data_IF_776966578660
#
_entry.id   IF_776966578660
#
_cell.length_a   1.000
_cell.length_b   1.000
_cell.length_c   1.000
_cell.angle_alpha   90.00
_cell.angle_beta   90.00
_cell.angle_gamma   90.00
#
_symmetry.space_group_name_H-M   'P 1'
#
loop_
_entity.id
_entity.type
_entity.pdbx_description
1 polymer ?
#
# COMPACT_ATOMS: atom_id res chain seq x y z
N UNK A 1 -0.11 -7.67 -4.93
CA UNK A 1 -0.37 -6.43 -4.63
C UNK A 1 0.19 -5.37 -5.37
N UNK A 2 -0.47 -4.57 -6.33
CA UNK A 2 0.54 -3.67 -6.77
C UNK A 2 0.47 -2.53 -6.27
N UNK A 3 1.40 -1.43 -6.59
CA UNK A 3 1.14 0.08 -6.08
C UNK A 3 0.30 0.31 -6.67
N UNK A 4 -0.67 0.26 -7.65
CA UNK A 4 -2.26 1.07 -7.69
C UNK A 4 -3.22 0.40 -6.48
N UNK A 5 -2.91 -0.73 -6.24
CA UNK A 5 -3.89 -1.43 -5.36
C UNK A 5 -4.00 -0.25 -3.66
N UNK A 6 -2.91 -0.30 -3.59
CA UNK A 6 -2.26 0.44 -2.13
C UNK A 6 -2.78 2.02 -2.28
N UNK A 7 -2.65 2.51 -3.47
CA UNK A 7 -3.22 4.13 -3.68
C UNK A 7 -4.80 3.99 -3.48
N UNK A 8 -5.18 3.43 -4.04
CA UNK A 8 -6.79 2.81 -4.44
C UNK A 8 -7.22 2.97 -2.80
N UNK A 9 -6.61 1.92 -2.01
CA UNK A 9 -7.27 1.39 -1.00
C UNK A 9 -6.66 2.75 0.14
N UNK A 10 -5.83 3.16 -0.20
CA UNK A 10 -5.53 5.02 0.59
C UNK A 10 -6.34 5.86 0.05
N UNK A 11 -6.60 6.33 -0.96
CA UNK A 11 -7.48 7.08 -1.45
C UNK A 11 -8.92 6.52 -0.80
N UNK A 12 -9.60 5.61 -1.28
CA UNK A 12 -10.79 5.18 -0.45
C UNK A 12 -11.03 5.52 1.22
N UNK A 13 -9.97 5.60 1.97
CA UNK A 13 -9.65 5.36 3.21
C UNK A 13 -9.53 7.39 3.36
N UNK A 14 -9.26 7.71 2.92
CA UNK A 14 -9.09 9.20 2.80
C UNK A 14 -10.14 10.11 2.77
N UNK A 15 -10.86 9.89 2.02
CA UNK A 15 -12.32 9.62 1.20
C UNK A 15 -13.00 9.79 2.66
N UNK A 16 -13.01 8.85 3.18
CA UNK A 16 -13.60 8.43 4.61
C UNK A 16 -13.18 9.18 5.84
N UNK A 17 -12.04 9.50 5.81
CA UNK A 17 -11.43 10.16 7.37
C UNK A 17 -10.83 11.40 7.35
N UNK A 18 -10.91 12.11 5.35
CA UNK A 18 -10.26 13.29 5.37
C UNK A 18 -8.98 13.56 5.78
N UNK A 19 -8.70 14.51 6.16
CA UNK A 19 -7.22 15.27 6.59
C UNK A 19 -6.22 14.22 7.91
N UNK A 20 -7.21 13.71 8.83
CA UNK A 20 -6.89 12.54 9.66
C UNK A 20 -6.60 11.54 9.02
N UNK A 21 -6.74 11.20 7.51
CA UNK A 21 -6.11 9.83 7.23
C UNK A 21 -4.46 9.40 7.50
N UNK A 22 -3.60 10.09 7.34
CA UNK A 22 -2.45 9.47 8.24
C UNK A 22 -2.71 8.78 9.73
N UNK A 23 -3.02 9.24 10.74
CA UNK A 23 -3.22 8.94 11.85
C UNK A 23 -3.49 7.45 11.35
N UNK A 24 -4.39 7.12 10.72
CA UNK A 24 -4.48 5.66 10.68
C UNK A 24 -3.76 4.91 9.51
N UNK A 25 -2.29 5.61 9.17
CA UNK A 25 -2.13 4.94 8.19
C UNK A 25 -1.73 2.80 8.80
N UNK A 26 -1.47 3.12 9.87
CA UNK A 26 -1.61 1.48 10.81
C UNK A 26 -2.37 0.51 10.22
N UNK A 27 -3.64 1.40 10.29
CA UNK A 27 -4.73 0.61 9.88
C UNK A 27 -4.77 -0.08 8.37
N UNK A 28 -4.20 0.96 7.58
CA UNK A 28 -4.43 1.39 5.95
C UNK A 28 -3.20 0.26 5.49
N UNK A 29 -2.19 0.14 6.33
CA UNK A 29 -0.79 -1.40 6.18
C UNK A 29 -1.55 -2.06 6.77
N UNK A 30 -2.04 -2.78 7.86
CA UNK A 30 -2.62 -4.11 8.19
C UNK A 30 -3.81 -4.24 6.79
N UNK A 31 -4.88 -3.52 6.16
CA UNK A 31 -5.32 -3.98 5.50
C UNK A 31 -4.79 -4.12 4.27
N UNK A 32 -3.87 -3.61 4.04
CA UNK A 32 -2.61 -3.47 2.94
C UNK A 32 -1.76 -5.15 2.81
N UNK A 33 -1.68 -5.67 3.78
CA UNK A 33 -1.19 -6.54 4.37
C UNK A 33 -1.62 -7.90 3.71
N UNK A 34 -3.21 -7.72 4.33
CA UNK A 34 -4.03 -9.29 3.91
C UNK A 34 -4.34 -9.13 2.24
N UNK A 35 -4.30 -8.01 1.56
CA UNK A 35 -4.79 -8.04 0.48
C UNK A 35 -3.19 -8.66 -0.51
N UNK A 36 -2.01 -7.98 -0.08
CA UNK A 36 -1.20 -8.62 -0.46
C UNK A 36 -0.57 -9.93 -0.28
N UNK A 37 -1.56 -10.79 1.22
CA UNK A 37 -1.20 -11.98 1.40
C UNK A 37 -1.95 -12.55 0.52
N UNK A 38 -2.74 -11.96 0.25
CA UNK A 38 -4.20 -12.81 -0.77
C UNK A 38 -3.58 -12.98 -2.06
N UNK A 39 -2.90 -12.11 -2.35
CA UNK A 39 -2.32 -12.09 -4.10
C UNK A 39 -1.11 -13.01 -4.27
N UNK A 40 -0.21 -12.83 -3.10
CA UNK A 40 0.71 -13.65 -2.56
C UNK A 40 0.62 -15.12 -2.64
N UNK A 41 -0.62 -15.82 -2.60
CA UNK A 41 -0.77 -17.35 -2.41
C UNK A 41 -1.46 -17.66 -4.02
N UNK A 42 -1.89 -16.96 -4.36
CA UNK A 42 -2.24 -17.48 -5.64
C UNK A 42 -0.48 -17.34 -6.62
N UNK A 43 0.44 -16.08 -6.17
CA UNK A 43 1.66 -16.55 -6.25
C UNK A 43 3.09 -16.22 -5.66
N UNK A 44 3.46 -17.06 -4.85
CA UNK A 44 4.40 -16.98 -3.75
C UNK A 44 5.63 -17.09 -4.69
N UNK A 45 6.46 -16.33 -3.08
CA UNK A 45 7.63 -15.96 -3.61
C UNK A 45 8.29 -17.51 -3.32
N UNK A 46 9.47 -17.69 -4.44
CA UNK A 46 10.13 -19.09 -4.40
C UNK A 46 10.64 -19.75 -3.00
N UNK A 47 10.63 -19.12 -2.38
CA UNK A 47 10.82 -19.39 -0.72
C UNK A 47 10.13 -19.71 0.14
N UNK A 48 8.80 -19.28 0.12
CA UNK A 48 7.50 -19.35 0.33
C UNK A 48 7.47 -18.62 1.79
N UNK A 49 7.99 -17.22 2.07
CA UNK A 49 8.44 -16.33 2.83
C UNK A 49 7.71 -15.03 2.20
N UNK A 50 6.21 -14.46 2.90
CA UNK A 50 5.28 -13.89 2.90
C UNK A 50 6.15 -12.52 3.50
N UNK A 51 6.34 -12.61 4.60
CA UNK A 51 7.24 -11.45 5.36
C UNK A 51 8.39 -10.82 4.75
N UNK A 52 8.72 -11.70 3.93
CA UNK A 52 10.11 -11.28 3.50
C UNK A 52 9.87 -10.50 2.14
N UNK A 53 8.57 -10.73 1.62
CA UNK A 53 7.95 -10.12 0.49
C UNK A 53 7.37 -8.76 0.44
N UNK A 54 6.12 -8.73 1.76
CA UNK A 54 5.97 -7.88 2.58
C UNK A 54 6.66 -6.93 3.08
N UNK A 55 8.03 -7.19 3.80
CA UNK A 55 8.91 -6.41 3.85
C UNK A 55 9.72 -5.37 2.83
N UNK A 56 9.75 -5.93 1.61
CA UNK A 56 10.41 -5.11 0.26
C UNK A 56 9.48 -4.45 -0.04
N UNK A 57 8.22 -4.75 -0.11
CA UNK A 57 7.10 -4.09 -0.82
C UNK A 57 6.63 -2.85 -0.21
N UNK A 58 6.39 -3.03 1.46
CA UNK A 58 6.01 -2.23 2.36
C UNK A 58 7.14 -0.69 2.28
N UNK A 59 8.49 -1.13 2.25
CA UNK A 59 9.29 0.06 2.35
C UNK A 59 9.30 0.82 1.18
N UNK A 60 9.43 0.05 -0.34
CA UNK A 60 9.75 0.51 -1.48
C UNK A 60 7.96 1.66 -1.49
N UNK A 61 6.86 1.12 -1.55
CA UNK A 61 5.78 1.68 -1.70
C UNK A 61 4.89 2.72 -0.76
N UNK A 62 6.00 2.59 0.72
CA UNK A 62 4.88 3.74 1.51
C UNK A 62 5.78 4.72 0.97
N UNK A 63 7.20 4.64 0.48
CA UNK A 63 7.83 5.98 0.55
C UNK A 63 7.38 6.57 -0.83
N UNK A 64 7.10 5.89 -1.76
CA UNK A 64 5.78 6.35 -2.83
C UNK A 64 4.70 6.97 -2.51
N UNK A 65 3.67 6.09 -1.42
CA UNK A 65 2.97 6.90 -1.08
C UNK A 65 2.83 8.30 -0.39
N UNK A 66 3.62 8.03 0.18
CA UNK A 66 3.86 9.62 1.13
C UNK A 66 4.49 11.25 -0.25
N UNK A 67 5.35 10.79 -1.25
CA UNK A 67 5.69 11.70 -2.19
C UNK A 67 4.17 11.75 -2.70
N UNK A 68 3.59 10.76 -3.78
CA UNK A 68 2.53 11.16 -4.00
C UNK A 68 1.45 11.84 -3.68
N UNK A 69 1.20 11.68 -2.02
CA UNK A 69 1.07 12.21 -1.00
C UNK A 69 1.12 14.10 -0.98
N UNK A 70 2.28 14.57 -0.91
CA UNK A 70 2.86 15.64 -0.80
C UNK A 70 2.96 16.71 -2.15
N UNK A 71 3.10 15.52 -3.15
CA UNK A 71 3.42 15.91 -4.91
C UNK A 71 1.76 15.57 -5.89
N UNK A 72 0.26 15.83 -5.21
CA UNK A 72 -0.31 15.99 -5.45
C UNK A 72 -0.70 15.90 -6.98
N UNK A 73 0.88 16.67 -7.91
CA UNK A 73 0.56 16.95 -9.00
C UNK A 73 1.48 16.01 -9.55
N UNK A 74 1.99 14.94 -9.38
CA UNK A 74 2.56 13.87 -10.14
C UNK A 74 2.42 12.47 -9.80
N UNK A 75 1.53 12.26 -9.59
CA UNK A 75 0.19 11.12 -8.90
C UNK A 75 -0.41 10.45 -10.55
N UNK A 76 0.61 10.78 -11.20
CA UNK A 76 0.41 10.30 -12.82
C UNK A 76 0.85 8.45 -12.61
N UNK A 77 -0.55 7.40 -12.76
CA UNK A 77 -0.33 6.22 -13.19
C UNK A 77 0.46 6.03 -14.29
N UNK A 78 1.31 5.67 -14.09
CA UNK A 78 2.27 5.49 -15.41
C UNK A 78 2.77 3.72 -15.05
#
# INVERSE_FOLDING_TARGET
>A
MKFEDLVKLYLEKKERLGANVHQHISEILREAKKLHKRDWQEQPTRKGDHEQSWRAFKGKDLEKLIECELRASECRMR
#
